data_IF_926793973622
#
_entry.id   IF_926793973622
#
_cell.length_a   1.000
_cell.length_b   1.000
_cell.length_c   1.000
_cell.angle_alpha   90.00
_cell.angle_beta   90.00
_cell.angle_gamma   90.00
#
_symmetry.space_group_name_H-M   'P 1'
#
loop_
_entity.id
_entity.type
_entity.pdbx_description
1 polymer ?
#
# COMPACT_ATOMS: atom_id res chain seq x y z
N UNK A 1 17.45 11.64 41.01
CA UNK A 1 17.86 12.37 39.37
C UNK A 1 16.98 10.97 38.13
N UNK A 2 17.44 9.53 38.51
CA UNK A 2 17.04 8.86 37.91
C UNK A 2 15.48 8.90 37.61
N UNK A 3 14.83 9.11 37.91
CA UNK A 3 13.47 9.07 37.69
C UNK A 3 12.56 10.08 36.76
N UNK A 4 13.33 11.16 37.03
CA UNK A 4 13.19 12.45 36.27
C UNK A 4 13.83 12.18 34.79
N UNK A 5 14.74 11.91 34.89
CA UNK A 5 15.51 11.22 33.33
C UNK A 5 14.19 10.13 32.78
N UNK A 6 14.08 9.03 33.61
CA UNK A 6 13.43 8.13 32.98
C UNK A 6 11.64 8.81 32.63
N UNK A 7 11.29 9.79 33.46
CA UNK A 7 9.91 10.47 32.86
C UNK A 7 10.19 10.93 31.40
N UNK A 8 11.54 11.61 31.10
CA UNK A 8 11.56 12.70 30.49
C UNK A 8 11.88 11.64 29.03
N UNK A 9 12.58 10.50 29.07
CA UNK A 9 12.60 9.55 28.19
C UNK A 9 11.30 9.07 27.38
N UNK A 10 10.71 8.43 28.75
CA UNK A 10 9.05 7.95 27.98
C UNK A 10 8.40 9.13 27.53
N UNK A 11 8.77 10.31 27.93
CA UNK A 11 7.84 11.93 27.03
C UNK A 11 8.27 11.89 25.78
N UNK A 12 9.55 11.57 25.41
CA UNK A 12 9.99 11.79 24.30
C UNK A 12 9.69 10.52 23.41
N UNK A 13 9.87 8.93 24.01
CA UNK A 13 9.70 8.75 22.79
C UNK A 13 7.66 8.46 22.61
N UNK A 14 7.40 8.41 23.42
CA UNK A 14 6.02 8.75 23.41
C UNK A 14 5.73 9.60 21.96
N UNK A 15 6.31 10.85 21.95
CA UNK A 15 6.17 11.87 21.19
C UNK A 15 6.45 11.62 19.87
N UNK A 16 7.56 10.53 19.86
CA UNK A 16 7.85 9.86 18.73
C UNK A 16 7.23 9.19 18.19
N UNK A 17 6.66 7.95 19.13
CA UNK A 17 6.02 6.86 18.84
C UNK A 17 4.31 7.57 18.02
N UNK A 18 3.77 8.93 18.92
CA UNK A 18 2.62 9.31 17.99
C UNK A 18 2.68 9.88 16.96
N UNK A 19 4.05 10.49 16.11
CA UNK A 19 4.61 11.24 15.25
C UNK A 19 4.96 9.92 13.90
N UNK A 20 5.51 8.89 14.43
CA UNK A 20 5.56 7.81 13.57
C UNK A 20 4.38 6.98 13.34
N UNK A 21 3.45 6.56 14.09
CA UNK A 21 2.56 6.26 14.34
C UNK A 21 1.04 6.89 13.41
N UNK A 22 0.91 8.43 13.52
CA UNK A 22 0.46 9.25 12.42
C UNK A 22 0.84 8.81 11.26
N UNK A 23 2.16 9.15 10.97
CA UNK A 23 3.01 9.26 9.49
C UNK A 23 2.60 7.71 8.88
N UNK A 24 2.89 7.10 9.41
CA UNK A 24 2.36 5.72 9.21
C UNK A 24 1.53 5.03 8.74
N UNK A 25 0.34 5.60 9.49
CA UNK A 25 -1.11 5.46 8.86
C UNK A 25 -1.75 6.20 8.00
N UNK A 26 -1.43 7.02 7.82
CA UNK A 26 -1.27 8.27 6.50
C UNK A 26 -0.84 7.62 5.32
N UNK A 27 0.50 7.43 5.74
CA UNK A 27 1.49 6.67 4.05
C UNK A 27 0.12 5.67 3.97
N UNK A 28 0.15 4.45 4.44
CA UNK A 28 -0.73 3.58 4.15
C UNK A 28 -2.63 3.88 3.70
N UNK A 29 -2.94 5.08 3.94
CA UNK A 29 -4.09 5.49 3.74
C UNK A 29 -4.15 6.29 2.09
N UNK A 30 -3.14 7.01 1.99
CA UNK A 30 -3.13 7.77 0.85
C UNK A 30 -2.36 6.21 -0.20
N UNK A 31 -1.67 6.03 -0.05
CA UNK A 31 -1.13 4.74 -0.86
C UNK A 31 -2.26 3.75 -1.25
N UNK A 32 -3.42 3.23 0.03
CA UNK A 32 -4.62 2.54 -0.26
C UNK A 32 -5.68 3.68 -1.50
N UNK A 33 -5.93 4.94 -0.95
CA UNK A 33 -6.69 5.47 -1.59
C UNK A 33 -5.96 5.92 -3.33
N UNK A 34 -4.95 6.20 -3.39
CA UNK A 34 -4.02 6.45 -4.92
C UNK A 34 -4.36 5.22 -5.95
N UNK A 35 -4.03 4.09 -4.86
CA UNK A 35 -4.05 2.92 -5.65
C UNK A 35 -5.72 2.17 -5.91
N UNK A 36 -6.55 2.43 -5.21
CA UNK A 36 -7.87 2.28 -5.51
C UNK A 36 -8.16 3.58 -6.51
N UNK A 37 -8.28 4.66 -6.30
CA UNK A 37 -8.05 5.82 -7.62
C UNK A 37 -8.34 5.19 -8.51
N UNK A 38 -6.56 4.37 -9.06
CA UNK A 38 -6.04 4.06 -10.57
C UNK A 38 -6.85 2.99 -10.96
N UNK A 39 -7.12 2.07 -9.72
CA UNK A 39 -8.36 0.43 -10.14
C UNK A 39 -9.80 0.64 -10.57
N UNK A 40 -9.90 1.79 -10.03
CA UNK A 40 -11.20 2.07 -10.31
C UNK A 40 -11.65 2.46 -11.73
N UNK A 41 -12.87 1.87 -12.04
CA UNK A 41 -13.53 1.69 -13.42
C UNK A 41 -13.66 2.82 -14.02
N UNK A 42 -14.16 4.01 -13.18
CA UNK A 42 -14.17 5.13 -13.43
C UNK A 42 -12.86 5.93 -13.92
N UNK A 43 -11.52 5.16 -13.37
CA UNK A 43 -10.40 6.46 -13.62
C UNK A 43 -10.23 6.52 -15.11
N UNK A 44 -9.28 7.66 -15.56
CA UNK A 44 -8.87 7.59 -17.09
C UNK A 44 -8.12 6.25 -17.29
N UNK A 45 -6.89 5.84 -16.69
CA UNK A 45 -6.62 4.36 -16.69
C UNK A 45 -7.64 3.51 -17.46
N UNK A 46 -8.54 3.27 -16.50
CA UNK A 46 -9.08 1.86 -17.15
C UNK A 46 -10.02 2.33 -18.11
N UNK A 47 -10.46 3.59 -18.34
CA UNK A 47 -11.25 4.17 -19.55
C UNK A 47 -10.35 4.18 -20.92
N UNK A 48 -9.02 4.54 -20.22
CA UNK A 48 -7.87 4.36 -21.06
C UNK A 48 -7.59 2.46 -22.09
N UNK A 49 -7.50 1.77 -20.50
CA UNK A 49 -7.27 0.57 -21.19
C UNK A 49 -8.39 -0.02 -22.20
N UNK A 50 -9.63 -0.17 -21.94
CA UNK A 50 -10.74 -0.12 -22.29
C UNK A 50 -11.09 0.38 -23.96
N UNK A 51 -10.62 1.60 -23.58
CA UNK A 51 -10.33 2.05 -25.44
C UNK A 51 -9.04 1.82 -26.30
N UNK A 52 -8.11 1.40 -25.69
CA UNK A 52 -6.71 1.00 -26.77
C UNK A 52 -7.04 -0.64 -26.69
N UNK A 53 -7.19 -1.27 -25.95
CA UNK A 53 -7.37 -3.02 -26.27
C UNK A 53 -5.69 -2.79 -25.51
N UNK A 54 -5.13 -2.58 -24.92
CA UNK A 54 -3.84 -2.36 -24.18
C UNK A 54 -2.67 -1.24 -24.25
N UNK A 55 -1.73 -1.13 -23.04
CA UNK A 55 -1.08 0.07 -22.32
C UNK A 55 0.15 -0.35 -23.47
N UNK A 56 0.73 0.50 -23.49
CA UNK A 56 2.55 0.41 -24.41
C UNK A 56 2.98 -0.11 -22.77
N UNK A 57 4.03 -0.89 -23.17
CA UNK A 57 5.47 -0.91 -22.42
C UNK A 57 5.85 0.23 -21.42
N UNK A 58 6.12 1.03 -22.14
CA UNK A 58 6.31 2.19 -21.53
C UNK A 58 5.44 2.59 -20.39
N UNK A 59 3.94 2.65 -20.76
CA UNK A 59 3.44 3.32 -19.46
C UNK A 59 2.87 2.13 -18.25
N UNK A 60 3.34 0.97 -18.77
CA UNK A 60 2.97 -0.14 -17.85
C UNK A 60 3.99 -0.09 -16.84
N UNK A 61 5.49 0.69 -17.41
CA UNK A 61 6.65 0.78 -16.53
C UNK A 61 6.57 1.90 -15.70
N UNK A 62 6.14 2.90 -16.38
CA UNK A 62 5.40 4.12 -15.66
C UNK A 62 4.18 4.21 -14.45
N UNK A 63 3.50 3.09 -14.58
CA UNK A 63 2.16 2.70 -13.50
C UNK A 63 3.41 2.21 -12.16
N UNK A 64 3.61 1.04 -12.72
CA UNK A 64 4.50 0.08 -12.02
C UNK A 64 5.77 1.07 -11.08
N UNK A 65 6.58 2.26 -11.55
CA UNK A 65 7.16 3.06 -11.23
C UNK A 65 6.39 3.89 -9.94
N UNK A 66 5.53 4.73 -10.18
CA UNK A 66 4.80 5.03 -9.35
C UNK A 66 3.95 4.14 -8.19
N UNK A 67 3.53 2.83 -8.51
CA UNK A 67 3.30 2.16 -7.05
C UNK A 67 4.20 1.66 -6.14
N UNK A 68 5.37 1.59 -6.80
CA UNK A 68 6.68 1.43 -5.74
C UNK A 68 6.97 2.14 -5.62
N UNK A 69 6.82 3.75 -5.95
CA UNK A 69 7.06 4.98 -4.96
C UNK A 69 6.48 4.81 -3.74
N UNK A 70 4.98 5.13 -4.02
CA UNK A 70 3.81 4.53 -2.83
C UNK A 70 4.60 3.73 -1.81
N UNK A 71 5.14 2.18 -2.52
CA UNK A 71 5.48 1.26 -1.23
C UNK A 71 6.52 1.19 -1.04
N UNK A 72 7.44 2.36 -1.41
CA UNK A 72 8.48 2.89 -1.02
C UNK A 72 9.08 3.81 0.46
N UNK A 73 7.56 4.21 0.25
CA UNK A 73 7.21 5.61 1.03
C UNK A 73 6.37 5.03 2.28
N UNK A 74 5.52 3.87 2.10
CA UNK A 74 5.11 3.05 3.36
C UNK A 74 6.36 2.32 3.96
N UNK A 75 7.49 1.91 3.22
CA UNK A 75 8.69 1.39 4.15
C UNK A 75 9.44 1.98 4.80
N UNK A 76 9.72 3.29 3.97
CA UNK A 76 10.29 4.38 5.13
C UNK A 76 9.55 4.94 6.38
N UNK A 77 8.28 5.05 6.27
CA UNK A 77 7.34 5.24 7.98
C UNK A 77 7.44 4.06 8.51
N UNK A 78 7.13 2.82 7.88
CA UNK A 78 7.32 1.42 8.68
C UNK A 78 8.41 1.12 9.17
N UNK A 79 9.59 1.49 9.12
CA UNK A 79 11.01 1.90 9.45
C UNK A 79 11.13 2.09 10.79
N UNK A 80 10.74 3.60 10.51
CA UNK A 80 10.52 4.76 11.57
C UNK A 80 9.52 4.03 13.16
N UNK A 81 8.43 3.76 12.57
CA UNK A 81 7.27 3.46 13.47
C UNK A 81 8.14 2.02 14.10
N UNK A 82 8.47 1.03 13.84
CA UNK A 82 9.14 -0.11 14.16
C UNK A 82 10.13 0.76 15.12
N UNK A 83 11.21 1.18 14.89
CA UNK A 83 12.45 1.81 15.96
C UNK A 83 11.68 2.54 16.66
N UNK A 84 10.47 3.77 16.58
CA UNK A 84 10.25 4.00 17.88
C UNK A 84 9.46 3.25 18.44
N UNK A 85 8.61 1.92 17.95
CA UNK A 85 8.01 1.21 18.87
C UNK A 85 9.11 0.21 19.83
N UNK A 86 10.10 0.12 19.01
CA UNK A 86 11.32 -0.15 19.87
C UNK A 86 11.68 0.75 21.11
N UNK A 87 12.06 2.04 21.02
CA UNK A 87 12.49 3.10 21.68
C UNK A 87 11.69 3.22 22.81
N UNK A 88 10.19 2.79 22.81
CA UNK A 88 9.06 3.10 23.65
C UNK A 88 9.04 1.34 24.77
N UNK A 89 9.53 0.56 23.94
CA UNK A 89 9.16 -0.72 25.09
C UNK A 89 11.01 -0.73 25.94
N UNK A 90 11.92 -0.09 25.38
CA UNK A 90 13.21 0.48 26.17
C UNK A 90 12.81 1.17 27.29
N UNK A 91 11.98 2.12 26.93
CA UNK A 91 11.20 3.11 27.78
C UNK A 91 10.64 3.10 28.81
N UNK A 92 9.62 2.07 28.36
CA UNK A 92 9.22 1.51 29.75
C UNK A 92 9.26 0.43 30.39
N UNK A 93 10.43 0.20 30.06
CA UNK A 93 11.34 -0.79 31.02
C UNK A 93 12.15 -0.14 31.73
N UNK A 94 12.88 0.79 31.60
CA UNK A 94 13.50 1.74 31.93
C UNK A 94 12.70 2.79 33.20
N UNK A 95 11.55 2.87 32.99
CA UNK A 95 10.41 3.84 33.26
C UNK A 95 10.22 2.50 34.54
N UNK A 96 10.13 1.63 34.12
CA UNK A 96 9.64 0.44 35.41
C UNK A 96 10.59 0.13 36.47
N UNK A 97 11.71 -0.18 36.38
CA UNK A 97 13.14 -0.36 36.82
C UNK A 97 13.54 1.07 37.87
N UNK A 98 13.23 1.88 37.21
CA UNK A 98 13.74 3.12 37.90
C UNK A 98 12.60 3.97 38.81
N UNK A 99 11.06 3.25 39.20
CA UNK A 99 10.03 3.21 39.93
C UNK A 99 9.45 4.37 39.52
N UNK A 100 9.00 4.46 38.13
CA UNK A 100 8.12 5.40 37.36
C UNK A 100 7.43 4.35 36.73
N UNK A 101 6.42 3.63 37.66
CA UNK A 101 5.19 2.73 37.30
C UNK A 101 4.32 3.10 36.52
N UNK A 102 3.96 4.72 37.02
CA UNK A 102 2.94 5.32 35.64
C UNK A 102 3.23 5.76 34.52
N UNK A 103 4.43 5.98 34.39
CA UNK A 103 4.93 6.57 32.99
C UNK A 103 5.36 5.32 32.27
N UNK A 104 5.53 4.12 32.97
CA UNK A 104 5.68 2.48 32.33
C UNK A 104 4.19 2.14 31.58
N UNK A 105 3.39 2.29 32.50
CA UNK A 105 1.98 1.95 32.50
C UNK A 105 1.37 2.97 30.83
N UNK A 106 1.79 3.89 31.05
CA UNK A 106 1.30 5.28 30.07
C UNK A 106 1.83 4.84 28.73
N UNK A 107 3.00 4.38 28.74
CA UNK A 107 4.06 4.16 27.68
C UNK A 107 3.34 2.81 27.19
N UNK A 108 3.29 1.49 28.35
CA UNK A 108 2.82 0.40 27.02
C UNK A 108 0.80 0.64 26.66
N UNK A 109 0.00 1.78 27.06
CA UNK A 109 -1.03 1.80 26.74
C UNK A 109 -0.71 2.59 25.29
N UNK A 110 0.24 3.29 25.17
CA UNK A 110 0.46 4.16 24.08
C UNK A 110 0.69 2.94 22.81
N UNK A 111 1.45 2.40 22.93
CA UNK A 111 2.17 1.40 22.53
C UNK A 111 0.56 0.94 21.52
N UNK A 112 -0.02 -0.26 22.73
CA UNK A 112 -1.00 -0.85 22.32
C UNK A 112 -1.89 -0.02 21.26
N UNK A 113 -2.14 1.80 21.83
CA UNK A 113 -3.18 2.14 20.63
C UNK A 113 -2.58 2.36 19.61
N UNK A 114 -1.11 2.38 19.23
CA UNK A 114 -0.25 2.58 18.22
C UNK A 114 -0.16 1.37 17.53
N UNK A 115 0.25 0.15 17.70
CA UNK A 115 -0.49 -1.19 17.46
C UNK A 115 -1.61 -1.38 16.81
N UNK A 116 -2.88 -1.11 17.49
CA UNK A 116 -4.65 -1.07 17.18
C UNK A 116 -4.46 -0.15 15.82
N UNK A 117 -3.96 0.91 16.00
CA UNK A 117 -4.00 1.84 14.88
C UNK A 117 -3.68 1.38 13.37
N UNK A 118 -1.98 1.38 13.48
CA UNK A 118 -1.33 0.51 12.59
C UNK A 118 -1.76 -0.74 12.01
N UNK A 119 -2.81 -1.97 12.47
CA UNK A 119 -3.48 -2.59 12.03
C UNK A 119 -4.56 -2.80 11.42
N UNK A 120 -5.09 -1.61 11.67
CA UNK A 120 -6.57 -1.01 11.05
C UNK A 120 -6.25 -0.74 9.88
N UNK A 121 -5.35 0.15 9.60
CA UNK A 121 -4.62 0.90 8.11
C UNK A 121 -4.19 -0.02 7.71
N UNK A 122 -3.32 -1.31 7.65
CA UNK A 122 -2.91 -2.31 6.76
C UNK A 122 -4.08 -3.06 6.51
N UNK A 123 -5.25 -3.03 7.42
CA UNK A 123 -6.05 -3.78 6.60
C UNK A 123 -6.77 -3.21 5.65
N UNK A 124 -6.61 -2.09 5.72
CA UNK A 124 -7.53 -1.15 4.40
C UNK A 124 -6.39 -1.59 3.23
N UNK A 125 -5.17 -0.90 3.54
CA UNK A 125 -4.21 -1.28 2.26
C UNK A 125 -4.11 -2.56 2.06
N UNK A 126 -4.44 -3.62 2.56
CA UNK A 126 -3.92 -5.19 1.81
C UNK A 126 -5.37 -5.33 0.98
N UNK A 127 -6.86 -4.70 1.54
CA UNK A 127 -7.67 -4.82 0.80
C UNK A 127 -7.13 -3.92 -0.58
N UNK A 128 -6.72 -2.88 -0.51
CA UNK A 128 -6.10 -2.37 -1.86
C UNK A 128 -5.75 -2.90 -2.71
N UNK A 129 -4.43 -3.49 -2.20
CA UNK A 129 -3.61 -4.74 -2.82
C UNK A 129 -4.60 -5.86 -3.57
N UNK A 130 -5.59 -6.19 -2.03
CA UNK A 130 -6.27 -6.84 -3.06
C UNK A 130 -7.46 -6.85 -4.19
N UNK A 131 -8.00 -5.74 -4.35
CA UNK A 131 -8.87 -5.19 -5.15
C UNK A 131 -7.86 -4.88 -6.58
N UNK A 132 -6.49 -4.51 -6.58
CA UNK A 132 -5.99 -4.49 -7.53
C UNK A 132 -5.06 -5.66 -8.30
N UNK A 133 -5.09 -6.86 -7.30
CA UNK A 133 -4.85 -8.01 -7.99
C UNK A 133 -5.94 -8.65 -8.90
N UNK A 134 -7.32 -8.32 -8.03
CA UNK A 134 -8.55 -8.54 -8.62
C UNK A 134 -8.73 -8.20 -10.17
N UNK A 135 -9.05 -6.56 -10.04
CA UNK A 135 -8.53 -6.10 -11.40
C UNK A 135 -7.42 -6.41 -12.70
N UNK A 136 -6.18 -6.84 -12.16
CA UNK A 136 -5.68 -7.33 -12.85
C UNK A 136 -5.99 -8.88 -13.96
N UNK A 137 -6.26 -9.73 -12.87
CA UNK A 137 -6.91 -10.74 -13.44
C UNK A 137 -8.15 -10.72 -14.21
N UNK A 138 -9.13 -10.04 -13.90
CA UNK A 138 -10.28 -9.68 -15.38
C UNK A 138 -9.71 -8.88 -16.10
N UNK A 139 -8.76 -8.35 -16.10
CA UNK A 139 -8.02 -7.81 -17.84
C UNK A 139 -7.39 -8.79 -18.61
N UNK A 140 -6.55 -9.63 -17.87
CA UNK A 140 -6.26 -10.84 -18.38
C UNK A 140 -7.05 -11.33 -19.32
N UNK A 141 -8.23 -11.75 -18.45
CA UNK A 141 -9.00 -12.76 -18.81
C UNK A 141 -10.11 -12.58 -20.09
N UNK A 142 -10.16 -10.30 -19.87
CA UNK A 142 -10.66 -10.12 -20.86
C UNK A 142 -10.00 -9.87 -22.29
N UNK A 143 -8.82 -10.00 -22.37
CA UNK A 143 -7.73 -9.95 -23.27
C UNK A 143 -7.69 -11.17 -23.79
N UNK A 144 -7.43 -12.43 -22.84
CA UNK A 144 -7.23 -13.46 -23.59
C UNK A 144 -8.67 -13.61 -24.61
N UNK A 145 -10.00 -13.42 -24.27
CA UNK A 145 -11.17 -13.79 -25.00
C UNK A 145 -11.20 -13.06 -26.27
N UNK A 146 -11.11 -11.41 -26.10
CA UNK A 146 -10.75 -10.49 -26.96
C UNK A 146 -9.51 -11.19 -28.41
N UNK A 147 -8.31 -12.11 -27.44
CA UNK A 147 -7.47 -12.86 -28.59
C UNK A 147 -8.18 -13.94 -29.48
N UNK A 148 -9.04 -14.84 -28.33
CA UNK A 148 -9.52 -15.56 -28.77
C UNK A 148 -10.42 -15.33 -29.78
N UNK A 149 -11.28 -14.15 -29.93
CA UNK A 149 -12.02 -13.84 -30.73
C UNK A 149 -11.41 -13.44 -31.90
N UNK A 150 -10.54 -12.89 -31.88
CA UNK A 150 -9.73 -12.27 -33.38
C UNK A 150 -8.95 -13.62 -33.28
N UNK A 151 -8.62 -14.25 -33.16
CA UNK A 151 -7.85 -15.54 -33.72
C UNK A 151 -8.84 -16.75 -34.50
N UNK A 152 -10.02 -16.76 -34.15
CA UNK A 152 -10.93 -17.12 -34.78
C UNK A 152 -11.59 -16.35 -35.89
N UNK A 153 -11.53 -15.27 -35.94
CA UNK A 153 -11.33 -14.58 -37.41
C UNK A 153 -10.28 -15.08 -38.05
N UNK A 154 -9.24 -15.74 -38.09
CA UNK A 154 -8.10 -15.65 -39.35
C UNK A 154 -8.84 -16.81 -40.44
N UNK A 155 -9.85 -17.44 -40.11
CA UNK A 155 -10.41 -18.14 -41.28
C UNK A 155 -11.64 -16.67 -42.39
N UNK A 156 -10.93 -15.87 -41.93
CA UNK A 156 -11.88 -14.79 -42.92
C UNK A 156 -11.31 -13.75 -43.83
N UNK A 157 -9.31 -14.02 -43.06
CA UNK A 157 -8.62 -13.35 -44.10
C UNK A 157 -8.11 -14.39 -45.63
N UNK A 158 -8.33 -15.75 -45.22
CA UNK A 158 -7.76 -16.50 -46.36
C UNK A 158 -8.86 -17.01 -47.51
N UNK A 159 -10.16 -16.29 -47.12
CA UNK A 159 -11.49 -15.62 -47.81
C UNK A 159 -11.45 -14.74 -49.10
N UNK A 160 -10.66 -13.74 -48.82
CA UNK A 160 -10.30 -12.63 -49.93
C UNK A 160 -9.08 -12.59 -50.83
N UNK A 161 -8.57 -13.78 -50.12
CA UNK A 161 -7.27 -14.08 -51.62
C UNK A 161 -7.67 -15.06 -52.87
N UNK A 162 -9.05 -15.52 -52.16
CA UNK A 162 -9.50 -16.40 -53.61
C UNK A 162 -10.87 -15.58 -54.85
N UNK A 163 -11.31 -14.31 -54.44
CA UNK A 163 -11.91 -13.94 -55.32
C UNK A 163 -11.11 -12.66 -56.11
N UNK A 164 -10.35 -12.63 -55.99
CA UNK A 164 -9.39 -12.25 -56.80
C UNK A 164 -8.90 -13.10 -58.71
N UNK A 165 -9.41 -13.90 -58.84
CA UNK A 165 -9.49 -14.19 -60.38
C UNK A 165 -10.46 -15.07 -60.80
N UNK A 166 -11.20 -14.16 -61.42
CA UNK A 166 -12.09 -14.56 -62.78
C UNK A 166 -12.46 -13.50 -63.15
#
# INVERSE_FOLDING_TARGET
>A
MIRRAASLVTDSSSTFLSQTTVAFTDALKDYSKNLLSLTSSSSPLFRYLASLGKLTAMEEDLLLQVINGWRAECKHYEQAWINAVSLSKAAAEIAQSSGAQQASASMMSNLQVSQSQVEEARKVSVDADKKLAETKVEEIQRMAEYTAFLGDGDEHEIHEAYLRED
#
